data_IF_746399673145
#
_entry.id   IF_746399673145
#
_cell.length_a   1.000
_cell.length_b   1.000
_cell.length_c   1.000
_cell.angle_alpha   90.00
_cell.angle_beta   90.00
_cell.angle_gamma   90.00
#
_symmetry.space_group_name_H-M   'P 1'
#
loop_
_entity.id
_entity.type
_entity.pdbx_description
1 polymer ?
#
# COMPACT_ATOMS: atom_id res chain seq x y z
N UNK A 1 16.34 -7.47 -1.63
CA UNK A 1 15.25 -6.38 -1.42
C UNK A 1 14.40 -7.32 -2.09
N UNK A 2 13.05 -7.16 -1.28
CA UNK A 2 11.49 -7.72 -1.23
C UNK A 2 10.89 -6.83 -2.46
N UNK A 3 10.51 -7.64 -3.54
CA UNK A 3 9.95 -7.08 -4.50
C UNK A 3 8.10 -7.24 -3.92
N UNK A 4 7.63 -5.74 -3.66
CA UNK A 4 5.75 -5.44 -3.73
C UNK A 4 5.95 -6.49 -4.83
N UNK A 5 4.59 -7.55 -4.58
CA UNK A 5 3.54 -7.94 -5.14
C UNK A 5 2.20 -7.87 -5.26
N UNK A 6 1.19 -7.36 -5.95
CA UNK A 6 0.07 -6.92 -5.21
C UNK A 6 -0.65 -8.04 -5.35
N UNK A 7 -1.76 -8.16 -4.55
CA UNK A 7 -2.54 -9.33 -3.93
C UNK A 7 -3.66 -9.36 -5.10
N UNK A 8 -4.09 -10.65 -5.65
CA UNK A 8 -4.93 -11.41 -6.58
C UNK A 8 -6.10 -11.09 -5.71
N UNK A 9 -6.37 -10.71 -4.37
CA UNK A 9 -7.63 -10.34 -4.61
C UNK A 9 -8.15 -12.06 -3.51
N UNK A 10 -9.36 -11.77 -2.58
CA UNK A 10 -9.82 -12.52 -1.92
C UNK A 10 -10.40 -13.98 -2.33
N UNK A 11 -10.44 -13.92 -3.92
CA UNK A 11 -11.09 -15.40 -4.67
C UNK A 11 -9.70 -16.50 -5.17
N UNK A 12 -8.66 -15.64 -4.87
CA UNK A 12 -7.31 -16.08 -5.37
C UNK A 12 -6.23 -15.89 -4.10
N UNK A 13 -6.53 -15.46 -2.76
CA UNK A 13 -5.47 -15.85 -2.04
C UNK A 13 -5.79 -17.40 -1.45
N UNK A 14 -4.76 -17.97 -1.75
CA UNK A 14 -4.63 -19.63 -0.55
C UNK A 14 -3.85 -19.01 0.93
N UNK A 15 -4.12 -19.48 2.08
CA UNK A 15 -3.20 -19.11 3.08
C UNK A 15 -3.09 -20.57 3.53
N UNK A 16 -1.64 -20.69 4.08
CA UNK A 16 -1.50 -21.69 5.29
C UNK A 16 -1.28 -21.06 6.79
N UNK A 17 -2.18 -20.16 7.07
CA UNK A 17 -1.90 -19.10 8.48
C UNK A 17 -0.41 -18.47 8.14
N UNK A 18 0.02 -18.67 7.31
CA UNK A 18 1.49 -17.72 7.56
C UNK A 18 1.67 -16.53 6.59
N UNK A 19 1.48 -17.00 5.17
CA UNK A 19 1.19 -15.57 4.67
C UNK A 19 0.27 -16.23 3.66
N UNK A 20 0.28 -15.50 2.22
CA UNK A 20 -0.46 -15.00 1.13
C UNK A 20 0.02 -16.05 0.05
N UNK A 21 0.29 -17.44 0.05
CA UNK A 21 0.53 -18.38 -1.25
C UNK A 21 0.78 -17.99 -2.29
N UNK A 22 -0.01 -16.91 -2.92
CA UNK A 22 0.03 -16.06 -4.10
C UNK A 22 0.78 -14.37 -4.52
N UNK A 23 0.74 -14.13 -3.76
CA UNK A 23 2.11 -13.09 -3.47
C UNK A 23 3.01 -12.94 -2.81
N UNK A 24 3.46 -14.46 -1.99
CA UNK A 24 4.20 -14.24 -0.78
C UNK A 24 4.35 -13.24 0.13
N UNK A 25 3.46 -12.50 0.41
CA UNK A 25 3.79 -11.49 1.38
C UNK A 25 3.10 -12.21 2.71
N UNK A 26 3.16 -11.89 4.03
CA UNK A 26 3.03 -12.21 4.94
C UNK A 26 1.33 -11.46 5.11
N UNK A 27 0.41 -12.40 6.40
CA UNK A 27 -0.92 -11.45 6.63
C UNK A 27 -0.49 -10.55 7.30
N UNK A 28 -0.25 -9.85 7.82
CA UNK A 28 0.30 -8.87 8.33
C UNK A 28 0.80 -7.94 7.57
N UNK A 29 1.81 -7.73 6.88
CA UNK A 29 1.69 -7.05 5.58
C UNK A 29 0.56 -6.66 5.06
N UNK A 30 -0.01 -7.69 4.67
CA UNK A 30 -1.37 -7.59 3.47
C UNK A 30 -2.54 -6.73 4.19
N UNK A 31 -2.68 -6.91 5.81
CA UNK A 31 -3.62 -6.11 6.23
C UNK A 31 -3.48 -4.62 7.15
N UNK A 32 -2.39 -4.67 6.68
CA UNK A 32 -1.57 -3.24 7.19
C UNK A 32 -2.45 -2.64 6.34
N UNK A 33 -1.58 -3.31 4.98
CA UNK A 33 -1.82 -2.50 3.27
C UNK A 33 -3.59 -1.99 3.07
N UNK A 34 -4.02 -3.28 3.72
CA UNK A 34 -5.56 -2.74 3.71
C UNK A 34 -6.08 -1.85 4.15
N UNK A 35 -5.45 -1.51 5.82
CA UNK A 35 -6.22 -0.57 6.80
C UNK A 35 -5.34 0.86 6.60
N UNK A 36 -4.58 0.79 5.59
CA UNK A 36 -4.13 1.87 4.52
C UNK A 36 -4.52 2.30 3.81
N UNK A 37 -5.16 1.52 2.87
CA UNK A 37 -5.92 1.75 1.66
C UNK A 37 -7.66 2.47 2.05
N UNK A 38 -7.86 1.49 3.42
CA UNK A 38 -9.45 1.82 4.07
C UNK A 38 -9.18 3.53 4.30
N UNK A 39 -7.98 3.60 5.37
CA UNK A 39 -7.87 5.46 5.56
C UNK A 39 -8.27 6.21 4.33
N UNK A 40 -7.18 5.79 3.67
CA UNK A 40 -6.98 6.92 2.41
C UNK A 40 -8.75 7.05 1.46
N UNK A 41 -9.58 5.63 1.58
CA UNK A 41 -10.69 5.63 0.98
C UNK A 41 -11.64 6.68 1.82
N UNK A 42 -11.61 5.97 3.44
CA UNK A 42 -12.86 7.01 4.51
C UNK A 42 -12.05 8.84 4.41
N UNK A 43 -10.97 8.99 4.05
CA UNK A 43 -10.64 10.45 3.74
C UNK A 43 -11.16 11.24 3.08
N UNK A 44 -11.17 9.98 1.01
CA UNK A 44 -11.57 10.91 -0.01
C UNK A 44 -12.98 10.66 0.15
N UNK A 45 -14.01 9.75 0.84
CA UNK A 45 -15.31 10.30 1.34
C UNK A 45 -15.98 11.24 2.07
N UNK A 46 -14.99 11.57 3.52
CA UNK A 46 -15.14 12.40 3.83
C UNK A 46 -15.26 13.92 3.76
N UNK A 47 -14.15 14.35 2.80
CA UNK A 47 -13.49 15.34 1.97
C UNK A 47 -14.47 15.57 0.49
N UNK A 48 -15.78 13.80 0.34
CA UNK A 48 -16.26 14.66 -1.00
C UNK A 48 -15.79 14.74 -2.15
N UNK A 49 -14.22 14.22 -2.22
CA UNK A 49 -13.84 14.73 -3.83
C UNK A 49 -14.62 13.93 -4.71
N UNK A 50 -14.95 14.77 -5.70
CA UNK A 50 -15.24 14.27 -7.07
C UNK A 50 -14.16 13.46 -8.28
N UNK A 51 -12.97 14.31 -8.23
CA UNK A 51 -11.73 14.24 -8.79
C UNK A 51 -10.89 13.26 -8.21
N UNK A 52 -11.46 11.32 -7.30
CA UNK A 52 -10.67 10.54 -6.67
C UNK A 52 -9.04 9.85 -7.56
N UNK A 53 -9.58 9.97 -8.84
CA UNK A 53 -8.74 9.41 -9.63
C UNK A 53 -6.83 10.63 -9.22
N UNK A 54 -7.20 11.40 -9.35
CA UNK A 54 -6.14 12.68 -8.93
C UNK A 54 -5.49 12.79 -7.50
N UNK A 55 -6.72 12.14 -6.46
CA UNK A 55 -5.92 12.50 -5.31
C UNK A 55 -5.23 10.88 -5.09
N UNK A 56 -5.66 9.87 -5.73
CA UNK A 56 -4.84 8.82 -5.81
C UNK A 56 -3.43 9.14 -6.49
N UNK A 57 -3.43 9.10 -7.21
CA UNK A 57 -1.76 9.65 -8.28
C UNK A 57 -0.89 10.20 -7.28
N UNK A 58 -1.79 11.98 -7.00
CA UNK A 58 -0.70 12.54 -6.00
C UNK A 58 -0.42 11.75 -4.64
N UNK A 59 -1.27 10.71 -4.10
CA UNK A 59 -0.61 10.02 -3.34
C UNK A 59 0.71 9.21 -3.41
N UNK A 60 0.07 8.27 -4.44
CA UNK A 60 1.73 7.17 -4.94
C UNK A 60 3.04 8.24 -5.17
N UNK A 61 2.66 9.68 -6.09
CA UNK A 61 3.54 10.15 -5.93
C UNK A 61 4.42 10.84 -4.84
N UNK A 62 3.74 10.92 -3.80
CA UNK A 62 4.11 11.41 -2.48
C UNK A 62 4.81 10.49 -1.81
N UNK A 63 4.35 9.28 -1.75
CA UNK A 63 4.52 8.00 -1.24
C UNK A 63 6.36 7.49 -1.65
N UNK A 64 6.40 7.51 -2.86
CA UNK A 64 7.15 7.20 -4.02
C UNK A 64 8.52 8.27 -3.44
N UNK A 65 8.46 9.69 -3.09
CA UNK A 65 9.16 10.62 -2.86
C UNK A 65 9.40 10.26 -1.73
N UNK A 66 9.00 10.47 -0.89
CA UNK A 66 9.36 9.75 0.75
C UNK A 66 10.14 8.56 0.66
N UNK A 67 10.02 7.88 0.32
CA UNK A 67 10.45 6.47 0.36
C UNK A 67 12.05 6.72 -0.42
N UNK A 68 12.26 7.73 -1.68
CA UNK A 68 12.99 8.11 -2.23
C UNK A 68 13.99 8.73 -0.81
N UNK A 69 13.45 9.52 -0.38
CA UNK A 69 14.37 10.40 0.73
C UNK A 69 14.42 9.85 1.88
N UNK A 70 13.72 8.57 2.24
CA UNK A 70 14.12 8.23 3.53
C UNK A 70 15.29 7.36 3.17
N UNK A 71 15.94 6.92 2.05
CA UNK A 71 16.49 5.97 1.78
C UNK A 71 18.16 6.84 1.24
N UNK A 72 18.26 7.66 0.56
CA UNK A 72 19.09 8.66 0.17
C UNK A 72 19.86 9.37 1.47
N UNK A 73 18.39 9.87 2.41
CA UNK A 73 18.33 10.76 4.02
C UNK A 73 19.29 10.06 4.57
N UNK A 74 20.06 8.68 4.76
CA UNK A 74 20.46 7.09 5.27
C UNK A 74 22.14 7.84 5.16
N UNK A 75 22.40 8.60 4.46
CA UNK A 75 24.04 8.66 3.51
C UNK A 75 24.30 10.11 4.00
N UNK A 76 23.96 10.68 4.49
CA UNK A 76 24.15 12.03 4.86
C UNK A 76 23.65 12.35 6.57
N UNK A 77 24.27 11.69 7.63
CA UNK A 77 24.60 11.36 8.82
C UNK A 77 25.65 10.67 8.90
#
# INVERSE_FOLDING_TARGET
MSRFTPCKGKTACRDDGKQCLTCGRSFEEITRTRELIDALAELACIQNYDNVGEFVAYIAGKVEKKVRFRREGKESG
#
